data_IF_767248279859
#
_entry.id   IF_767248279859
#
_cell.length_a   1.000
_cell.length_b   1.000
_cell.length_c   1.000
_cell.angle_alpha   90.00
_cell.angle_beta   90.00
_cell.angle_gamma   90.00
#
_symmetry.space_group_name_H-M   'P 1'
#
loop_
_entity.id
_entity.type
_entity.pdbx_description
1 polymer ?
#
# COMPACT_ATOMS: atom_id res chain seq x y z
N UNK A 1 21.84 19.88 -13.93
CA UNK A 1 21.18 19.88 -12.98
C UNK A 1 21.08 18.98 -11.69
N UNK A 2 20.61 19.20 -10.40
CA UNK A 2 20.67 18.26 -9.16
C UNK A 2 19.79 17.30 -9.56
N UNK A 3 20.44 15.99 -9.54
CA UNK A 3 19.35 14.64 -9.53
C UNK A 3 18.85 14.59 -8.20
N UNK A 4 17.94 14.49 -8.24
CA UNK A 4 17.31 14.64 -6.24
C UNK A 4 16.89 13.27 -6.29
N UNK A 5 17.21 12.75 -7.38
CA UNK A 5 16.49 10.41 -7.03
C UNK A 5 17.93 10.00 -6.70
N UNK A 6 18.93 10.87 -6.84
CA UNK A 6 20.32 9.83 -6.56
C UNK A 6 20.65 10.31 -4.54
N UNK A 7 19.73 11.01 -4.08
CA UNK A 7 19.84 11.54 -2.73
C UNK A 7 18.47 10.05 -2.36
N UNK A 8 19.47 9.39 -1.72
CA UNK A 8 18.64 8.08 -0.91
C UNK A 8 18.62 8.37 0.25
N UNK A 9 19.21 8.81 0.69
CA UNK A 9 19.57 9.07 2.57
C UNK A 9 19.74 10.62 2.89
N UNK A 10 19.59 10.71 4.25
CA UNK A 10 19.68 11.94 4.59
C UNK A 10 21.54 12.21 4.95
N UNK A 11 22.47 11.53 4.65
CA UNK A 11 23.51 11.65 5.28
C UNK A 11 24.18 11.84 4.24
N UNK A 12 23.58 10.93 2.94
CA UNK A 12 24.01 11.73 1.51
C UNK A 12 23.43 13.19 0.97
N UNK A 13 22.43 13.84 1.82
CA UNK A 13 21.66 14.82 1.04
C UNK A 13 22.93 15.75 2.20
N UNK A 14 23.53 15.18 3.30
CA UNK A 14 24.24 16.28 4.02
C UNK A 14 25.44 16.13 3.57
N UNK A 15 26.14 15.00 2.89
CA UNK A 15 27.46 15.35 1.85
C UNK A 15 27.46 16.08 0.85
N UNK A 16 26.17 16.25 0.14
CA UNK A 16 25.88 16.63 -1.17
C UNK A 16 25.64 18.09 -1.14
N UNK A 17 25.46 18.67 -0.15
CA UNK A 17 25.50 19.86 0.74
C UNK A 17 26.20 20.64 1.60
N UNK A 18 26.96 21.80 1.16
CA UNK A 18 27.41 22.42 2.35
C UNK A 18 26.69 22.81 3.54
N UNK A 19 25.35 23.48 3.20
CA UNK A 19 24.71 23.71 4.36
C UNK A 19 22.97 23.75 4.17
N UNK A 20 22.29 23.80 5.07
CA UNK A 20 20.79 23.75 4.58
C UNK A 20 19.95 24.38 3.44
N UNK A 21 20.46 25.80 3.78
CA UNK A 21 20.34 27.15 2.73
C UNK A 21 20.02 26.37 1.47
N UNK A 22 21.23 26.16 1.04
CA UNK A 22 21.88 26.40 -0.35
C UNK A 22 20.87 24.49 -0.83
N UNK A 23 20.79 23.68 0.09
CA UNK A 23 20.09 22.62 -0.51
C UNK A 23 18.18 23.32 -0.38
N UNK A 24 17.69 24.02 0.47
CA UNK A 24 16.42 24.32 -0.26
C UNK A 24 16.48 24.85 -1.41
N UNK A 25 17.55 25.89 -1.74
CA UNK A 25 17.18 26.61 -2.73
C UNK A 25 17.65 25.90 -4.40
N UNK A 26 18.62 25.13 -4.13
CA UNK A 26 18.59 23.96 -5.09
C UNK A 26 17.29 23.19 -5.31
N UNK A 27 16.77 22.60 -4.30
CA UNK A 27 15.54 21.51 -4.25
C UNK A 27 14.45 22.36 -4.95
N UNK A 28 14.19 23.83 -4.53
CA UNK A 28 13.45 24.66 -4.53
C UNK A 28 13.03 24.81 -6.41
N UNK A 29 14.26 25.21 -6.72
CA UNK A 29 14.86 25.19 -8.13
C UNK A 29 14.36 23.76 -8.46
N UNK A 30 15.01 22.71 -8.68
CA UNK A 30 14.12 21.61 -9.23
C UNK A 30 13.08 21.11 -9.00
N UNK A 31 11.99 21.79 -7.91
CA UNK A 31 11.03 21.21 -7.96
C UNK A 31 10.25 22.34 -8.35
N UNK A 32 10.56 23.16 -8.45
CA UNK A 32 9.62 24.81 -9.16
C UNK A 32 8.63 25.20 -8.08
N UNK A 33 8.78 25.22 -7.12
CA UNK A 33 7.87 25.45 -5.95
C UNK A 33 8.78 25.65 -4.23
N UNK A 34 8.12 26.64 -3.63
CA UNK A 34 8.87 26.93 -2.25
C UNK A 34 9.57 25.78 -1.38
N UNK A 35 10.59 26.10 -0.97
CA UNK A 35 10.62 24.66 -0.25
C UNK A 35 11.03 25.47 1.31
N UNK A 36 10.62 24.54 2.48
CA UNK A 36 10.69 25.16 3.53
C UNK A 36 10.78 23.97 4.73
N UNK A 37 11.79 24.06 5.11
CA UNK A 37 12.29 22.60 6.24
C UNK A 37 13.04 23.31 7.06
N UNK A 38 13.06 22.96 8.53
CA UNK A 38 13.53 23.38 9.42
C UNK A 38 14.87 22.36 9.73
N UNK A 39 15.13 21.20 9.34
CA UNK A 39 15.70 20.53 9.52
C UNK A 39 16.30 19.70 7.94
N UNK A 40 17.22 19.22 7.82
CA UNK A 40 18.29 18.06 6.93
C UNK A 40 16.97 17.23 6.73
N UNK A 41 16.40 16.46 7.84
CA UNK A 41 15.16 15.02 8.14
C UNK A 41 13.83 15.71 7.09
N UNK A 42 13.38 16.76 7.87
CA UNK A 42 12.57 17.04 7.00
C UNK A 42 12.22 17.71 5.63
N UNK A 43 13.59 18.50 4.84
CA UNK A 43 13.91 18.58 3.84
C UNK A 43 13.55 17.25 2.86
N UNK A 44 14.82 16.38 3.36
CA UNK A 44 14.86 15.08 3.02
C UNK A 44 12.96 14.13 2.54
N UNK A 45 12.48 14.17 3.73
CA UNK A 45 11.33 13.85 3.92
C UNK A 45 10.16 14.25 3.30
N UNK A 46 9.94 15.70 3.22
CA UNK A 46 8.80 16.53 2.24
C UNK A 46 9.23 16.73 0.54
N UNK A 47 10.73 16.63 0.26
CA UNK A 47 10.40 17.09 -0.87
C UNK A 47 11.27 16.16 -1.54
N UNK A 48 12.62 15.20 -1.21
CA UNK A 48 13.44 14.30 -1.57
C UNK A 48 12.45 13.07 -1.86
N UNK A 49 12.22 11.87 -0.60
CA UNK A 49 11.53 10.88 -0.96
C UNK A 49 10.55 10.88 -1.71
N UNK A 50 10.41 9.97 -2.52
CA UNK A 50 9.42 10.15 -3.55
C UNK A 50 8.74 9.46 -2.96
N UNK A 51 7.07 9.85 -2.54
CA UNK A 51 5.95 9.58 -2.27
C UNK A 51 5.08 8.10 -3.34
N UNK A 52 5.33 7.29 -2.41
CA UNK A 52 4.78 6.10 -2.62
C UNK A 52 3.37 6.94 -2.78
N UNK A 53 2.54 6.41 -3.99
CA UNK A 53 1.30 6.77 -3.99
C UNK A 53 0.25 5.50 -3.54
N UNK A 54 -0.53 5.58 -2.44
CA UNK A 54 -1.47 4.89 -1.62
C UNK A 54 -2.51 4.24 -2.59
N UNK A 55 -2.89 3.47 -3.34
CA UNK A 55 -3.33 2.58 -3.80
C UNK A 55 -4.49 1.94 -3.10
N UNK A 56 -4.01 1.19 -2.63
CA UNK A 56 -4.33 0.09 -1.53
C UNK A 56 -4.35 0.61 0.03
N UNK A 57 -5.13 0.12 0.99
CA UNK A 57 -5.23 0.50 2.32
C UNK A 57 -3.87 -0.76 3.06
N UNK A 58 -3.88 -1.74 2.63
CA UNK A 58 -3.04 -2.64 2.92
C UNK A 58 -1.82 -2.29 2.36
N UNK A 59 -1.02 -1.35 1.79
CA UNK A 59 0.15 -0.91 1.82
C UNK A 59 0.82 -0.29 3.19
N UNK A 60 -0.34 0.68 3.41
CA UNK A 60 -0.14 0.91 5.07
C UNK A 60 -0.03 0.07 6.07
N UNK A 61 1.39 -0.39 6.42
CA UNK A 61 1.37 -1.64 7.29
C UNK A 61 2.35 -0.97 8.74
N UNK A 62 2.16 0.74 9.17
CA UNK A 62 2.16 0.69 9.89
C UNK A 62 1.91 2.23 10.22
N UNK A 63 1.86 2.99 11.45
CA UNK A 63 1.83 4.40 12.04
C UNK A 63 2.73 5.51 11.39
N UNK A 64 4.00 4.76 11.15
CA UNK A 64 4.70 5.41 10.81
C UNK A 64 5.13 6.10 9.63
N UNK A 65 4.23 5.12 8.64
CA UNK A 65 4.87 4.34 7.38
C UNK A 65 3.10 5.46 6.87
N UNK A 66 1.71 5.62 7.49
CA UNK A 66 0.88 6.28 7.67
C UNK A 66 1.14 7.81 7.18
N UNK A 67 1.36 7.95 8.53
CA UNK A 67 2.21 9.70 8.38
C UNK A 67 3.60 10.20 7.89
N UNK A 68 4.16 9.15 7.04
CA UNK A 68 5.26 9.52 5.84
C UNK A 68 4.52 9.77 4.34
N UNK A 69 3.82 8.57 4.12
CA UNK A 69 2.76 8.78 2.75
C UNK A 69 2.08 9.67 2.60
N UNK A 70 1.52 10.66 3.79
CA UNK A 70 0.40 11.72 3.35
C UNK A 70 1.05 12.94 4.22
N UNK A 71 0.97 14.54 3.67
CA UNK A 71 1.00 15.60 4.02
C UNK A 71 1.06 15.93 5.66
N UNK A 72 -0.80 15.29 5.65
CA UNK A 72 -1.53 16.24 6.81
C UNK A 72 -2.66 14.79 7.15
N UNK A 73 -3.53 15.22 8.17
CA UNK A 73 -4.35 14.30 8.58
C UNK A 73 -5.76 14.02 7.41
N UNK A 74 -5.73 15.31 7.31
CA UNK A 74 -7.04 16.25 6.09
C UNK A 74 -7.06 14.90 4.74
N UNK A 75 -5.60 15.10 4.42
CA UNK A 75 -5.22 14.45 3.18
C UNK A 75 -5.27 13.18 3.05
N UNK A 76 -5.00 12.21 4.21
CA UNK A 76 -5.28 11.25 4.44
C UNK A 76 -6.37 10.36 4.29
N UNK A 77 -6.95 11.57 5.32
CA UNK A 77 -8.70 11.02 5.16
C UNK A 77 -9.11 10.86 4.02
N UNK A 78 -9.33 11.96 3.38
CA UNK A 78 -9.78 12.21 1.47
C UNK A 78 -9.49 11.09 1.26
N UNK A 79 -7.78 10.83 0.98
CA UNK A 79 -7.62 9.55 -0.07
C UNK A 79 -8.12 8.01 0.59
N UNK A 80 -8.14 7.72 1.60
CA UNK A 80 -8.36 6.83 2.59
C UNK A 80 -9.92 6.81 2.54
N UNK A 81 -10.78 7.89 2.36
CA UNK A 81 -12.33 8.13 2.34
C UNK A 81 -12.57 7.24 0.72
N UNK A 82 -11.70 7.80 0.12
CA UNK A 82 -11.65 7.42 -1.62
C UNK A 82 -11.66 6.05 -1.84
N UNK A 83 -10.22 5.32 -1.34
CA UNK A 83 -10.15 4.19 -1.11
C UNK A 83 -11.20 3.23 -0.38
N UNK A 84 -11.70 3.41 0.15
CA UNK A 84 -12.70 2.41 1.27
C UNK A 84 -13.86 3.07 1.07
N UNK A 85 -14.07 4.03 -0.10
CA UNK A 85 -15.40 4.22 -0.20
C UNK A 85 -16.46 4.81 0.55
N UNK A 86 -16.33 5.20 1.45
CA UNK A 86 -16.93 5.03 2.86
C UNK A 86 -15.91 7.19 3.67
N UNK A 87 -17.10 7.89 4.45
CA UNK A 87 -17.13 9.09 5.27
C UNK A 87 -16.06 8.18 6.28
N UNK A 88 -14.35 8.97 6.34
CA UNK A 88 -13.90 8.57 7.27
C UNK A 88 -14.02 9.79 8.87
N UNK A 89 -14.32 10.08 10.07
CA UNK A 89 -13.96 10.39 10.80
C UNK A 89 -13.39 10.16 12.01
N UNK A 90 -12.08 10.37 11.63
CA UNK A 90 -10.62 10.41 12.47
C UNK A 90 -10.57 11.92 13.17
N UNK A 91 -9.93 11.80 14.38
CA UNK A 91 -9.51 13.19 15.00
C UNK A 91 -8.17 13.01 15.12
N UNK A 92 -7.31 11.73 15.20
CA UNK A 92 -5.78 11.53 15.38
C UNK A 92 -5.18 10.91 14.02
N UNK A 93 -4.20 10.65 13.81
CA UNK A 93 -3.25 9.71 13.53
C UNK A 93 -3.71 7.99 13.93
N UNK A 94 -3.44 8.01 15.05
CA UNK A 94 -4.00 6.83 15.82
C UNK A 94 -5.09 6.11 15.56
N UNK A 95 -6.48 7.32 15.90
CA UNK A 95 -7.88 6.82 15.43
C UNK A 95 -7.85 6.63 13.81
N UNK A 96 -6.86 7.14 12.72
CA UNK A 96 -7.29 6.97 11.49
C UNK A 96 -6.35 5.29 11.39
N UNK A 97 -5.44 5.52 11.72
CA UNK A 97 -4.99 3.50 11.53
C UNK A 97 -5.91 2.66 12.39
N UNK A 98 -6.30 2.69 13.74
CA UNK A 98 -6.65 1.65 14.33
C UNK A 98 -7.75 1.39 13.46
N UNK A 99 -8.69 2.41 13.36
CA UNK A 99 -9.97 2.09 13.07
C UNK A 99 -9.81 2.04 11.05
N UNK A 100 -9.43 2.52 10.47
CA UNK A 100 -9.64 2.28 8.96
C UNK A 100 -8.06 1.90 8.52
N UNK A 101 -7.41 1.52 9.01
CA UNK A 101 -5.60 0.95 8.19
C UNK A 101 -5.57 -0.35 8.46
N UNK A 102 -5.59 -0.14 9.86
CA UNK A 102 -5.65 -1.81 10.69
C UNK A 102 -6.89 -2.24 10.90
N UNK A 103 -7.19 -3.31 11.28
CA UNK A 103 -7.05 -4.40 11.66
C UNK A 103 -6.90 -5.60 11.08
N UNK A 104 -6.11 -6.63 11.22
CA UNK A 104 -5.97 -7.67 11.20
C UNK A 104 -5.01 -8.38 12.05
N UNK A 105 -5.91 -8.86 12.82
CA UNK A 105 -4.92 -9.08 14.02
C UNK A 105 -4.22 -10.87 14.25
N UNK A 106 -4.46 -11.15 13.20
CA UNK A 106 -4.56 -12.83 12.68
C UNK A 106 -3.21 -12.67 11.93
N UNK A 107 -3.41 -12.03 10.37
CA UNK A 107 -2.51 -12.19 9.63
C UNK A 107 -1.09 -10.74 9.34
N UNK A 108 -0.50 -11.11 9.26
CA UNK A 108 0.96 -10.17 8.96
C UNK A 108 0.27 -9.26 8.06
N UNK A 109 -0.06 -9.43 6.74
CA UNK A 109 -0.68 -8.99 5.75
C UNK A 109 -1.76 -9.21 5.21
N UNK A 110 -1.97 -8.54 3.94
CA UNK A 110 -3.20 -9.11 2.81
C UNK A 110 -2.96 -10.36 2.12
N UNK A 111 -1.63 -10.14 1.31
CA UNK A 111 -1.11 -11.54 0.90
C UNK A 111 -1.63 -12.95 1.44
N UNK A 112 -0.75 -13.07 2.84
CA UNK A 112 -0.92 -13.63 4.14
C UNK A 112 -2.17 -14.15 4.43
N UNK A 113 -2.70 -13.21 4.47
CA UNK A 113 -4.04 -13.71 4.71
C UNK A 113 -5.27 -14.32 3.54
N UNK A 114 -4.88 -13.83 2.51
CA UNK A 114 -5.37 -14.64 0.83
C UNK A 114 -4.74 -16.44 0.86
N UNK A 115 -3.44 -16.08 1.37
CA UNK A 115 -3.02 -17.70 1.03
C UNK A 115 -3.78 -18.47 1.76
N UNK A 116 -3.69 -18.01 3.29
CA UNK A 116 -4.34 -18.68 4.22
C UNK A 116 -5.59 -19.08 3.77
N UNK A 117 -6.75 -18.18 2.74
CA UNK A 117 -7.85 -18.39 2.89
C UNK A 117 -8.14 -19.75 1.70
N UNK A 118 -6.84 -19.00 0.55
CA UNK A 118 -6.52 -20.64 -0.26
C UNK A 118 -6.41 -21.76 0.17
N UNK A 119 -5.43 -21.63 0.97
CA UNK A 119 -4.55 -22.96 1.32
C UNK A 119 -5.15 -23.77 2.44
N UNK A 120 -5.97 -22.88 3.76
CA UNK A 120 -6.25 -23.61 4.81
C UNK A 120 -7.48 -23.32 5.12
N UNK A 121 -8.22 -23.37 4.66
CA UNK A 121 -9.77 -23.14 4.62
C UNK A 121 -10.25 -23.93 2.94
N UNK A 122 -11.49 -24.60 3.43
CA UNK A 122 -12.17 -25.54 1.94
C UNK A 122 -13.66 -25.31 2.30
N UNK A 123 -14.43 -25.07 1.00
CA UNK A 123 -15.93 -25.43 0.89
C UNK A 123 -16.25 -24.06 1.44
N UNK A 124 -17.51 -24.08 2.35
CA UNK A 124 -18.52 -22.39 2.10
C UNK A 124 -17.26 -21.19 2.55
N UNK A 125 -16.65 -21.63 4.38
CA UNK A 125 -15.74 -20.58 4.95
C UNK A 125 -14.90 -20.09 4.29
N UNK A 126 -13.97 -20.93 2.91
CA UNK A 126 -13.30 -20.35 2.07
C UNK A 126 -13.62 -19.15 1.01
N UNK A 127 -14.74 -19.35 0.69
CA UNK A 127 -15.57 -19.00 -0.52
C UNK A 127 -16.07 -17.56 0.43
N UNK A 128 -16.76 -17.68 1.73
CA UNK A 128 -17.32 -16.47 2.46
C UNK A 128 -15.97 -15.40 2.69
N UNK A 129 -14.89 -16.44 2.79
CA UNK A 129 -13.20 -15.19 3.21
C UNK A 129 -12.92 -14.53 2.01
N UNK A 130 -13.26 -15.36 0.79
CA UNK A 130 -12.63 -14.43 -0.04
C UNK A 130 -13.33 -14.16 -1.20
N UNK A 131 -14.55 -13.19 -0.36
CA UNK A 131 -15.69 -12.75 -0.46
C UNK A 131 -16.71 -13.10 -2.25
N UNK A 132 -16.48 -14.80 -2.38
CA UNK A 132 -17.25 -15.48 -3.73
C UNK A 132 -18.28 -15.38 -2.99
N UNK A 133 -18.97 -14.64 -4.18
CA UNK A 133 -20.91 -14.93 -4.48
C UNK A 133 -21.45 -15.78 -5.02
N UNK A 134 -22.55 -16.45 -5.66
CA UNK A 134 -22.81 -16.97 -7.00
C UNK A 134 -22.58 -16.27 -8.25
N UNK A 135 -22.74 -14.88 -8.08
CA UNK A 135 -22.20 -13.94 -9.45
C UNK A 135 -21.00 -14.35 -10.24
N UNK A 136 -20.10 -14.85 -9.23
CA UNK A 136 -18.74 -15.33 -9.73
C UNK A 136 -19.01 -16.37 -10.84
N UNK A 137 -19.74 -17.67 -10.17
CA UNK A 137 -20.38 -18.74 -11.11
C UNK A 137 -21.45 -18.72 -11.87
N UNK A 138 -21.72 -17.55 -12.26
CA UNK A 138 -22.68 -16.98 -13.34
C UNK A 138 -22.70 -16.07 -14.44
N UNK A 139 -21.07 -15.49 -13.92
CA UNK A 139 -20.87 -14.32 -15.11
C UNK A 139 -19.42 -14.73 -15.09
N UNK A 140 -18.75 -14.96 -16.11
CA UNK A 140 -17.73 -15.34 -16.86
C UNK A 140 -16.46 -14.04 -16.61
N UNK A 141 -17.02 -13.19 -17.32
CA UNK A 141 -16.05 -11.89 -16.87
C UNK A 141 -16.28 -11.63 -15.41
N UNK A 142 -16.71 -11.38 -14.61
CA UNK A 142 -16.30 -11.31 -13.05
C UNK A 142 -15.34 -12.00 -12.68
N UNK A 143 -15.96 -13.53 -12.86
CA UNK A 143 -14.88 -14.54 -12.85
C UNK A 143 -13.54 -14.11 -13.27
N UNK A 144 -13.23 -14.15 -14.28
CA UNK A 144 -12.31 -13.89 -14.64
C UNK A 144 -11.40 -12.36 -14.48
N UNK A 145 -11.81 -11.61 -14.48
CA UNK A 145 -11.43 -10.45 -13.48
C UNK A 145 -11.36 -10.77 -12.03
N UNK A 146 -11.56 -11.39 -11.27
CA UNK A 146 -11.58 -11.06 -9.80
C UNK A 146 -9.87 -12.70 -9.64
N UNK A 147 -10.35 -13.38 -10.75
CA UNK A 147 -8.80 -14.31 -10.69
C UNK A 147 -7.56 -13.68 -11.40
N UNK A 148 -7.76 -12.65 -12.10
CA UNK A 148 -6.45 -11.61 -12.76
C UNK A 148 -6.28 -10.83 -11.48
N UNK A 149 -6.80 -10.41 -10.47
CA UNK A 149 -6.58 -9.41 -9.18
C UNK A 149 -5.70 -10.63 -8.55
N UNK A 150 -6.45 -11.62 -8.34
CA UNK A 150 -5.49 -12.60 -7.16
C UNK A 150 -4.36 -13.19 -7.66
N UNK A 151 -4.45 -13.19 -9.38
CA UNK A 151 -3.55 -13.95 -9.51
C UNK A 151 -1.89 -12.94 -9.07
N UNK A 152 -2.26 -11.56 -9.77
CA UNK A 152 -1.91 -10.47 -9.50
C UNK A 152 -0.93 -10.61 -8.00
N UNK A 153 -1.32 -10.79 -7.30
CA UNK A 153 -1.06 -10.64 -5.44
C UNK A 153 -0.25 -12.07 -5.08
N UNK A 154 -0.72 -13.13 -5.71
CA UNK A 154 -0.23 -14.38 -5.04
C UNK A 154 1.10 -15.45 -5.85
N UNK A 155 0.88 -14.57 -7.25
CA UNK A 155 1.85 -15.47 -8.18
C UNK A 155 3.24 -15.50 -7.45
N UNK A 156 3.85 -16.99 -7.45
CA UNK A 156 5.09 -16.88 -6.87
C UNK A 156 6.22 -16.35 -7.29
N UNK A 157 6.10 -15.74 -8.82
CA UNK A 157 7.32 -14.90 -9.17
C UNK A 157 7.39 -13.56 -8.13
N UNK A 158 6.35 -13.38 -7.29
CA UNK A 158 5.92 -12.02 -7.45
C UNK A 158 5.55 -11.72 -5.28
N UNK A 159 5.39 -13.04 -5.34
CA UNK A 159 5.19 -13.40 -3.82
C UNK A 159 6.33 -14.03 -3.19
N UNK A 160 6.89 -13.59 -2.46
CA UNK A 160 7.58 -14.78 -1.42
C UNK A 160 7.56 -15.11 -0.55
N UNK A 161 6.18 -15.70 -0.90
CA UNK A 161 5.60 -16.33 0.41
C UNK A 161 5.64 -17.75 0.21
N UNK A 162 5.86 -18.93 1.70
CA UNK A 162 6.42 -19.95 1.08
C UNK A 162 5.24 -21.17 0.38
N UNK A 163 4.10 -20.80 0.91
CA UNK A 163 2.94 -21.15 0.40
C UNK A 163 2.35 -20.43 -0.79
N UNK A 164 2.85 -19.81 -1.38
CA UNK A 164 2.23 -19.16 -2.98
C UNK A 164 2.52 -19.85 -3.63
N UNK A 165 2.80 -20.67 -4.48
CA UNK A 165 2.71 -22.29 -5.31
C UNK A 165 1.23 -22.99 -5.12
N UNK A 166 0.86 -23.44 -3.98
CA UNK A 166 -0.15 -23.84 -3.30
C UNK A 166 -1.32 -23.07 -3.26
N UNK A 167 -0.94 -21.95 -3.19
CA UNK A 167 -2.57 -20.85 -2.72
C UNK A 167 -2.53 -20.94 -4.65
N UNK A 168 -1.61 -20.66 -5.71
CA UNK A 168 -2.18 -20.42 -7.02
C UNK A 168 -2.97 -21.76 -7.43
N UNK A 169 -2.45 -22.59 -7.29
CA UNK A 169 -3.38 -23.81 -7.44
C UNK A 169 -4.33 -24.15 -6.86
N UNK A 170 -4.41 -23.86 -5.92
CA UNK A 170 -6.29 -23.66 -5.10
C UNK A 170 -6.79 -22.75 -5.67
N UNK A 171 -6.40 -21.66 -6.13
CA UNK A 171 -6.75 -20.67 -6.74
C UNK A 171 -7.63 -20.97 -8.19
N UNK A 172 -6.32 -21.36 -8.93
CA UNK A 172 -6.82 -22.30 -10.34
C UNK A 172 -8.32 -23.34 -9.88
N UNK A 173 -8.10 -23.93 -9.06
CA UNK A 173 -8.89 -25.29 -8.81
C UNK A 173 -10.47 -24.37 -8.49
N UNK A 174 -10.06 -23.60 -7.86
CA UNK A 174 -11.34 -22.44 -7.64
C UNK A 174 -12.06 -22.26 -8.54
N UNK A 175 -11.34 -21.38 -9.12
CA UNK A 175 -11.39 -20.49 -10.74
C UNK A 175 -11.85 -21.69 -11.88
N UNK A 176 -11.55 -22.69 -11.95
CA UNK A 176 -12.10 -23.53 -12.57
C UNK A 176 -13.60 -24.06 -12.31
N UNK A 177 -14.23 -24.29 -11.22
CA UNK A 177 -14.88 -24.50 -10.69
C UNK A 177 -16.36 -23.27 -10.92
N UNK A 178 -15.74 -21.98 -11.85
CA UNK A 178 -16.69 -21.22 -11.47
C UNK A 178 -17.00 -21.01 -13.38
N UNK A 179 -16.52 -21.90 -14.42
CA UNK A 179 -16.53 -21.97 -15.66
C UNK A 179 -17.14 -23.24 -15.93
#
# INVERSE_FOLDING_TARGET
MLDISKIDSVDVLKKSFENLKVAKEEIAKTLNKKVTAASWKALYKNYIVEKVEITDISMIDSIEKLKSSFTNLKEAKDKISKILNRKIVANSWQVLYDKYVTEDLYFKDKISKYIFYLVELEGKPQLDFLGITYNYYSNKEIAEKWHKEMVKLIHPDRCKHPKATEAMQALEKLYKGMI
#
